data_IF_113189394664
#
_entry.id   IF_113189394664
#
_cell.length_a   1.000
_cell.length_b   1.000
_cell.length_c   1.000
_cell.angle_alpha   90.00
_cell.angle_beta   90.00
_cell.angle_gamma   90.00
#
_symmetry.space_group_name_H-M   'P 1'
#
loop_
_entity.id
_entity.type
_entity.pdbx_description
1 polymer ?
#
# COMPACT_ATOMS: atom_id res chain seq x y z
N UNK A 1 -30.12 -25.07 0.39
CA UNK A 1 -29.46 -24.41 1.22
C UNK A 1 -27.83 -23.58 0.38
N UNK A 2 -28.31 -23.18 -0.99
CA UNK A 2 -27.64 -21.90 -1.79
C UNK A 2 -28.55 -20.80 -1.62
N UNK A 3 -29.79 -20.38 -0.96
CA UNK A 3 -30.25 -19.65 -1.36
C UNK A 3 -30.33 -18.47 -0.65
N UNK A 4 -29.45 -17.99 -0.08
CA UNK A 4 -28.89 -17.05 1.10
C UNK A 4 -27.88 -16.24 0.96
N UNK A 5 -27.06 -16.91 0.04
CA UNK A 5 -25.34 -16.16 -0.42
C UNK A 5 -25.47 -15.21 -1.37
N UNK A 6 -24.94 -13.79 -0.88
CA UNK A 6 -24.70 -12.88 -2.03
C UNK A 6 -23.76 -13.25 -2.88
N UNK A 7 -23.60 -12.91 -4.53
CA UNK A 7 -22.77 -13.73 -5.54
C UNK A 7 -22.55 -12.10 -6.16
N UNK A 8 -21.13 -12.01 -6.81
CA UNK A 8 -21.07 -10.87 -7.64
C UNK A 8 -21.87 -11.72 -8.67
N UNK A 9 -21.69 -11.01 -10.14
CA UNK A 9 -22.18 -11.56 -11.68
C UNK A 9 -20.47 -11.90 -11.95
N UNK A 10 -20.51 -13.49 -12.52
CA UNK A 10 -19.97 -14.08 -13.23
C UNK A 10 -18.72 -13.30 -14.10
N UNK A 11 -19.54 -12.25 -14.55
CA UNK A 11 -18.79 -11.58 -15.71
C UNK A 11 -18.08 -10.43 -15.32
N UNK A 12 -16.61 -10.25 -15.48
CA UNK A 12 -15.64 -9.82 -14.92
C UNK A 12 -15.36 -8.13 -14.52
N UNK A 13 -16.57 -7.68 -15.89
CA UNK A 13 -16.57 -5.88 -16.25
C UNK A 13 -18.39 -5.74 -15.63
N UNK A 14 -18.91 -6.73 -14.91
CA UNK A 14 -19.91 -6.39 -14.21
C UNK A 14 -20.03 -5.91 -12.59
N UNK A 15 -20.46 -4.98 -12.42
CA UNK A 15 -20.28 -5.17 -10.67
C UNK A 15 -21.78 -5.52 -9.98
N UNK A 16 -22.48 -5.90 -11.06
CA UNK A 16 -24.36 -6.58 -10.23
C UNK A 16 -23.79 -7.77 -9.29
N UNK A 17 -24.59 -7.50 -7.74
CA UNK A 17 -24.35 -8.13 -6.97
C UNK A 17 -25.85 -8.53 -6.70
N UNK A 18 -26.35 -9.58 -6.39
CA UNK A 18 -27.63 -10.43 -5.91
C UNK A 18 -27.73 -11.46 -5.41
N UNK A 19 -28.35 -12.74 -4.42
CA UNK A 19 -28.66 -13.37 -4.78
C UNK A 19 -28.72 -14.80 -5.53
N UNK A 20 -27.94 -15.44 -5.32
CA UNK A 20 -28.16 -16.70 -7.01
C UNK A 20 -28.82 -16.51 -7.79
N UNK A 21 -30.33 -16.58 -7.98
CA UNK A 21 -31.68 -16.41 -8.61
C UNK A 21 -31.53 -15.14 -9.34
N UNK A 22 -31.26 -13.92 -8.43
CA UNK A 22 -31.45 -12.39 -9.23
C UNK A 22 -30.52 -12.17 -9.64
N UNK A 23 -28.64 -13.23 -9.52
CA UNK A 23 -27.84 -13.14 -11.25
C UNK A 23 -27.99 -13.85 -11.59
N UNK A 24 -28.59 -15.00 -11.48
CA UNK A 24 -29.09 -15.89 -13.02
C UNK A 24 -30.50 -15.21 -13.69
N UNK A 25 -30.91 -14.26 -12.99
CA UNK A 25 -31.80 -13.64 -13.52
C UNK A 25 -31.40 -12.53 -14.25
N UNK A 26 -30.67 -11.99 -13.82
CA UNK A 26 -29.45 -10.53 -13.94
C UNK A 26 -29.04 -11.11 -15.61
N UNK A 27 -27.97 -12.42 -14.96
CA UNK A 27 -27.63 -12.31 -16.70
C UNK A 27 -28.28 -13.11 -17.94
N UNK A 28 -29.45 -13.66 -17.33
CA UNK A 28 -30.46 -13.89 -18.38
C UNK A 28 -30.96 -13.03 -19.22
N UNK A 29 -31.16 -11.37 -18.38
CA UNK A 29 -32.41 -10.67 -18.81
C UNK A 29 -31.04 -9.50 -19.54
N UNK A 30 -29.87 -9.46 -19.69
CA UNK A 30 -28.85 -8.53 -20.13
C UNK A 30 -28.84 -9.39 -21.53
N UNK A 31 -29.38 -8.17 -22.26
CA UNK A 31 -29.27 -8.65 -24.07
C UNK A 31 -27.31 -8.01 -24.59
N UNK A 32 -26.89 -8.63 -24.37
CA UNK A 32 -25.61 -8.02 -24.75
C UNK A 32 -24.14 -9.66 -24.38
N UNK A 33 -23.22 -9.56 -25.65
CA UNK A 33 -22.40 -11.04 -25.74
C UNK A 33 -21.85 -11.34 -24.35
N UNK A 34 -21.84 -10.56 -23.13
CA UNK A 34 -20.69 -10.87 -22.35
C UNK A 34 -22.07 -11.91 -21.06
N UNK A 35 -22.73 -11.00 -20.49
CA UNK A 35 -23.94 -11.76 -20.44
C UNK A 35 -24.58 -13.26 -21.08
N UNK A 36 -23.32 -14.13 -21.48
CA UNK A 36 -24.27 -15.47 -22.55
C UNK A 36 -23.74 -16.56 -21.58
N UNK A 37 -24.68 -17.49 -21.47
CA UNK A 37 -24.18 -18.45 -20.26
C UNK A 37 -23.81 -19.85 -21.34
N UNK A 38 -23.06 -19.74 -22.35
CA UNK A 38 -22.22 -20.56 -23.33
C UNK A 38 -21.16 -19.83 -23.16
N UNK A 39 -20.97 -18.48 -23.28
CA UNK A 39 -19.12 -17.65 -23.00
C UNK A 39 -18.99 -18.36 -21.05
N UNK A 40 -19.86 -18.03 -20.35
CA UNK A 40 -19.66 -18.51 -18.90
C UNK A 40 -19.64 -20.15 -18.68
N UNK A 41 -19.65 -20.58 -19.76
CA UNK A 41 -19.56 -22.24 -19.86
C UNK A 41 -20.77 -22.71 -19.05
N UNK A 42 -21.96 -22.27 -18.99
CA UNK A 42 -23.12 -22.94 -18.19
C UNK A 42 -23.94 -23.08 -19.61
N UNK A 43 -24.65 -24.26 -19.53
CA UNK A 43 -25.86 -24.85 -20.19
C UNK A 43 -27.12 -23.92 -20.10
N UNK A 44 -26.97 -23.13 -18.66
CA UNK A 44 -28.41 -21.68 -18.76
C UNK A 44 -28.11 -21.52 -16.85
N UNK A 45 -29.45 -20.51 -16.91
CA UNK A 45 -29.36 -20.23 -15.45
C UNK A 45 -29.41 -21.26 -14.35
N UNK A 46 -29.98 -22.34 -14.75
CA UNK A 46 -30.33 -23.65 -13.56
C UNK A 46 -28.66 -24.44 -13.65
N UNK A 47 -28.11 -24.61 -14.90
CA UNK A 47 -27.23 -25.26 -14.32
C UNK A 47 -25.63 -24.54 -13.52
N UNK A 48 -25.68 -22.78 -13.77
CA UNK A 48 -25.37 -22.05 -13.05
C UNK A 48 -25.29 -22.03 -11.35
N UNK A 49 -27.18 -22.05 -11.27
CA UNK A 49 -27.37 -22.23 -9.95
C UNK A 49 -27.02 -23.60 -9.24
N UNK A 50 -26.62 -24.77 -10.06
CA UNK A 50 -26.50 -26.11 -9.17
C UNK A 50 -24.71 -26.28 -8.72
N UNK A 51 -23.98 -25.10 -9.80
CA UNK A 51 -22.47 -24.83 -9.22
C UNK A 51 -21.87 -24.19 -8.15
N UNK A 52 -22.19 -25.07 -7.03
CA UNK A 52 -21.81 -24.96 -5.75
C UNK A 52 -20.64 -24.29 -5.20
N UNK A 53 -19.60 -24.56 -5.85
CA UNK A 53 -18.40 -24.55 -5.62
C UNK A 53 -18.12 -23.31 -6.35
N UNK A 54 -18.33 -22.75 -7.69
CA UNK A 54 -18.11 -21.83 -8.45
C UNK A 54 -18.80 -20.46 -7.57
N UNK A 55 -20.42 -20.97 -6.92
CA UNK A 55 -20.81 -20.05 -6.43
C UNK A 55 -20.45 -19.55 -4.83
N UNK A 56 -19.91 -20.48 -4.09
CA UNK A 56 -19.34 -19.91 -3.42
C UNK A 56 -17.69 -19.34 -3.86
N UNK A 57 -17.52 -19.60 -4.27
CA UNK A 57 -16.24 -18.79 -5.05
C UNK A 57 -16.28 -17.48 -5.45
N UNK A 58 -17.55 -16.90 -5.63
CA UNK A 58 -18.33 -15.34 -6.14
C UNK A 58 -19.41 -15.03 -5.05
N UNK A 59 -18.99 -15.75 -3.44
CA UNK A 59 -19.69 -15.12 -2.53
C UNK A 59 -19.20 -13.90 -1.74
N UNK A 60 -20.22 -12.91 -1.97
CA UNK A 60 -19.76 -12.13 -1.13
C UNK A 60 -19.92 -11.54 0.43
N UNK A 61 -19.22 -11.61 1.02
CA UNK A 61 -19.40 -11.47 2.54
C UNK A 61 -20.35 -10.46 2.70
N UNK A 62 -21.47 -11.17 3.55
CA UNK A 62 -22.57 -10.39 4.22
C UNK A 62 -21.72 -9.31 5.43
N UNK A 63 -22.12 -8.06 4.51
CA UNK A 63 -22.10 -6.55 5.72
C UNK A 63 -22.60 -6.80 6.88
N UNK A 64 -22.37 -6.24 8.12
CA UNK A 64 -22.69 -6.89 9.33
C UNK A 64 -23.96 -4.88 9.66
N UNK A 65 -24.83 -5.25 10.88
CA UNK A 65 -25.36 -3.92 11.02
C UNK A 65 -23.97 -3.07 11.38
N UNK A 66 -24.08 -1.51 11.09
CA UNK A 66 -23.02 -0.82 11.64
C UNK A 66 -23.30 -0.31 13.40
N UNK A 67 -24.42 -0.93 14.24
CA UNK A 67 -24.23 -1.03 15.50
C UNK A 67 -23.62 -1.66 16.04
N UNK A 68 -22.80 -1.34 17.26
CA UNK A 68 -21.68 -2.12 17.98
C UNK A 68 -22.56 -2.72 18.43
N UNK A 69 -22.00 -4.34 18.97
CA UNK A 69 -22.79 -5.51 19.29
C UNK A 69 -24.27 -6.07 19.17
N UNK A 70 -24.53 -5.25 17.50
CA UNK A 70 -25.67 -6.36 17.07
C UNK A 70 -25.11 -6.81 15.42
N UNK A 71 -25.31 -8.23 15.82
CA UNK A 71 -24.89 -9.37 14.80
C UNK A 71 -26.07 -9.14 13.77
N UNK A 72 -26.65 -8.53 13.29
CA UNK A 72 -27.68 -8.48 12.26
C UNK A 72 -26.47 -8.53 10.99
N UNK A 73 -26.83 -9.44 9.93
CA UNK A 73 -25.92 -9.72 8.65
C UNK A 73 -26.91 -9.73 7.57
N UNK A 74 -26.76 -8.60 6.85
CA UNK A 74 -27.65 -8.79 5.08
C UNK A 74 -26.84 -7.88 4.20
N UNK A 75 -27.77 -7.93 3.12
CA UNK A 75 -27.53 -6.71 2.15
C UNK A 75 -27.49 -4.91 2.50
N UNK A 76 -26.99 -4.32 1.76
CA UNK A 76 -27.09 -2.79 2.50
C UNK A 76 -28.66 -2.87 2.52
N UNK A 77 -29.34 -3.10 1.67
CA UNK A 77 -31.19 -2.68 1.71
C UNK A 77 -31.63 -3.05 3.02
N UNK A 78 -31.35 -4.06 3.22
CA UNK A 78 -32.02 -4.97 4.61
C UNK A 78 -31.45 -4.62 5.69
N UNK A 79 -29.86 -4.08 5.42
CA UNK A 79 -29.85 -3.88 6.68
C UNK A 79 -30.15 -2.60 6.93
N UNK A 80 -30.09 -1.42 5.86
CA UNK A 80 -30.78 -0.09 6.33
C UNK A 80 -32.66 -0.40 6.50
N UNK A 81 -32.99 -1.50 6.09
CA UNK A 81 -34.23 -1.53 6.43
C UNK A 81 -34.23 -2.22 8.26
N UNK A 82 -33.53 -2.59 8.35
CA UNK A 82 -33.33 -3.30 9.90
C UNK A 82 -33.34 -2.29 10.88
N UNK A 83 -31.96 -1.22 10.58
CA UNK A 83 -31.58 -0.29 11.02
C UNK A 83 -32.88 1.00 11.62
N UNK A 84 -33.78 1.51 10.42
CA UNK A 84 -34.62 1.72 10.12
C UNK A 84 -36.02 1.07 11.04
N UNK A 85 -36.16 0.00 10.95
CA UNK A 85 -37.13 -0.61 11.90
C UNK A 85 -36.51 -0.73 13.64
N UNK A 86 -35.78 -0.88 13.69
CA UNK A 86 -35.09 -0.87 15.13
C UNK A 86 -35.73 0.37 15.82
N UNK A 87 -36.56 0.65 17.30
CA UNK A 87 -36.24 1.48 17.96
C UNK A 87 -36.33 1.61 19.03
N UNK A 88 -34.91 1.42 18.77
CA UNK A 88 -33.68 1.81 20.22
C UNK A 88 -32.53 2.80 19.92
N UNK A 89 -32.12 3.41 20.90
CA UNK A 89 -31.20 4.89 20.35
C UNK A 89 -30.13 4.25 20.11
N UNK A 90 -29.66 3.28 19.83
CA UNK A 90 -28.50 2.57 19.28
C UNK A 90 -28.22 2.29 17.28
N UNK A 91 -29.95 2.23 17.08
CA UNK A 91 -30.12 1.95 15.63
C UNK A 91 -30.57 3.40 14.88
N UNK A 92 -30.07 4.31 15.54
CA UNK A 92 -30.52 5.69 15.26
C UNK A 92 -29.35 6.33 14.02
N UNK A 93 -30.05 6.87 12.99
CA UNK A 93 -29.29 7.06 11.79
C UNK A 93 -28.09 8.00 12.16
N UNK A 94 -28.37 9.17 13.04
CA UNK A 94 -27.41 10.38 13.00
C UNK A 94 -26.75 9.92 13.95
N UNK A 95 -26.57 8.91 14.86
CA UNK A 95 -25.26 8.33 15.97
C UNK A 95 -24.96 7.53 14.90
N UNK A 96 -24.93 6.92 13.76
CA UNK A 96 -24.01 6.13 12.67
C UNK A 96 -23.71 6.90 11.68
N UNK A 97 -23.66 8.39 11.99
CA UNK A 97 -22.89 9.31 11.20
C UNK A 97 -23.79 9.57 9.42
N UNK A 98 -25.12 8.69 9.52
CA UNK A 98 -25.56 9.06 8.14
C UNK A 98 -26.91 9.92 8.72
N UNK A 99 -27.08 10.41 7.14
CA UNK A 99 -28.10 11.27 7.19
C UNK A 99 -29.81 10.25 6.99
N UNK A 100 -29.47 9.23 7.07
CA UNK A 100 -30.85 8.05 7.15
C UNK A 100 -30.26 6.85 6.38
N UNK A 101 -31.64 5.96 6.23
CA UNK A 101 -31.26 4.82 5.03
C UNK A 101 -30.80 5.06 3.79
N UNK A 102 -30.82 5.94 3.13
CA UNK A 102 -30.70 6.46 1.55
C UNK A 102 -28.81 6.93 1.68
N UNK A 103 -28.75 7.80 2.96
CA UNK A 103 -27.64 8.12 3.20
C UNK A 103 -26.74 6.81 3.05
N UNK A 104 -26.84 6.00 4.30
CA UNK A 104 -26.59 4.77 4.41
C UNK A 104 -26.03 3.68 3.30
N UNK A 105 -27.73 3.48 2.49
CA UNK A 105 -26.92 3.15 1.02
C UNK A 105 -26.46 3.12 0.05
N UNK A 106 -26.26 4.98 0.07
CA UNK A 106 -25.00 5.30 -0.98
C UNK A 106 -23.95 4.91 -0.46
N UNK A 107 -23.57 5.73 0.43
CA UNK A 107 -22.66 5.72 1.20
C UNK A 107 -21.80 4.78 2.02
N UNK A 108 -22.19 3.50 2.80
CA UNK A 108 -22.24 2.56 3.78
C UNK A 108 -21.10 1.31 2.50
N UNK A 109 -19.77 2.64 3.45
CA UNK A 109 -18.45 0.97 3.07
C UNK A 109 -18.60 0.22 4.09
N UNK A 110 -19.04 -0.96 3.69
CA UNK A 110 -18.57 -1.78 4.95
C UNK A 110 -17.54 -2.46 5.05
N UNK A 111 -16.85 -2.61 6.25
CA UNK A 111 -15.62 -3.23 6.83
C UNK A 111 -15.30 -4.46 5.95
N UNK A 112 -15.64 -4.63 5.00
CA UNK A 112 -15.18 -6.10 4.11
C UNK A 112 -14.11 -5.63 3.18
N UNK A 113 -13.00 -6.20 3.97
CA UNK A 113 -11.74 -6.91 3.61
C UNK A 113 -11.35 -5.65 1.86
N UNK A 114 -11.08 -4.68 2.74
CA UNK A 114 -10.49 -4.03 1.68
C UNK A 114 -9.74 -4.82 0.41
N UNK A 115 -10.19 -4.91 -0.47
CA UNK A 115 -9.07 -5.89 -1.88
C UNK A 115 -7.63 -5.73 -1.49
N UNK A 116 -7.22 -7.10 -1.68
CA UNK A 116 -5.58 -6.98 -0.82
C UNK A 116 -5.04 -5.76 -1.70
N UNK A 117 -4.25 -5.09 -1.27
CA UNK A 117 -3.98 -3.88 -1.74
C UNK A 117 -2.42 -4.45 -1.79
N UNK A 118 -2.01 -4.47 -2.65
CA UNK A 118 0.08 -4.86 -2.79
C UNK A 118 0.73 -3.46 -3.20
N UNK A 119 1.60 -3.34 -2.21
CA UNK A 119 2.78 -2.05 -2.57
C UNK A 119 3.82 -2.77 -2.50
N UNK A 120 4.69 -2.22 -4.12
CA UNK A 120 5.86 -2.75 -4.10
C UNK A 120 6.54 -1.61 -3.51
N UNK A 121 7.92 -2.09 -2.49
CA UNK A 121 8.42 -1.46 -1.51
C UNK A 121 9.79 -1.36 -2.02
N UNK A 122 10.57 -0.19 -2.37
CA UNK A 122 12.00 -0.09 -2.44
C UNK A 122 12.87 0.69 -1.73
N UNK A 123 14.28 0.69 -1.58
CA UNK A 123 15.04 1.96 -1.32
C UNK A 123 16.19 2.10 -1.62
N UNK A 124 17.42 3.28 -1.57
CA UNK A 124 18.06 3.09 -1.98
C UNK A 124 18.85 3.00 -3.64
N UNK A 125 17.77 3.90 -4.22
CA UNK A 125 18.35 3.24 -5.60
C UNK A 125 19.40 3.99 -6.01
N UNK A 126 19.57 5.07 -5.91
CA UNK A 126 21.06 6.22 -5.71
C UNK A 126 21.46 6.36 -7.14
N UNK A 127 20.02 6.53 -7.48
CA UNK A 127 21.13 6.61 -9.22
C UNK A 127 21.74 7.55 -9.53
N UNK A 128 22.70 7.97 -10.06
CA UNK A 128 24.37 8.19 -10.18
C UNK A 128 25.38 7.93 -10.00
N UNK A 129 25.08 6.75 -8.22
CA UNK A 129 26.27 6.15 -7.65
C UNK A 129 26.87 5.58 -8.73
N UNK A 130 28.19 5.21 -9.30
CA UNK A 130 28.90 4.20 -9.89
C UNK A 130 29.50 3.10 -9.33
N UNK A 131 29.71 3.38 -7.81
CA UNK A 131 30.44 2.56 -7.31
C UNK A 131 29.87 2.14 -5.88
N UNK A 132 29.61 0.67 -6.12
CA UNK A 132 29.26 0.10 -4.61
C UNK A 132 30.69 -0.08 -3.85
N UNK A 133 30.06 -0.62 -2.20
CA UNK A 133 31.49 -0.81 -1.52
C UNK A 133 32.11 0.25 -0.96
N UNK A 134 33.47 0.26 -0.28
CA UNK A 134 34.04 0.97 0.29
C UNK A 134 35.47 0.74 0.54
N UNK A 135 36.17 2.26 0.60
CA UNK A 135 37.76 2.28 0.14
C UNK A 135 38.08 1.24 -0.63
N UNK A 136 39.22 0.23 -0.46
CA UNK A 136 40.18 -0.56 -1.56
C UNK A 136 39.09 -1.74 -2.34
N UNK A 137 37.83 -1.64 -1.52
CA UNK A 137 37.02 -2.86 -1.72
C UNK A 137 35.46 -2.35 -2.90
N UNK A 138 35.75 -1.52 -3.79
CA UNK A 138 34.79 -1.43 -4.50
C UNK A 138 34.38 -2.28 -5.81
N UNK A 139 33.49 -1.77 -6.12
CA UNK A 139 32.59 -2.88 -7.59
C UNK A 139 31.81 -1.46 -8.47
N UNK A 140 31.67 -1.83 -9.78
CA UNK A 140 31.04 -0.81 -10.68
C UNK A 140 29.81 -1.27 -10.24
N UNK A 141 28.22 -0.31 -10.61
CA UNK A 141 27.04 -0.65 -10.27
C UNK A 141 26.63 0.09 -11.47
N UNK A 142 25.22 -0.70 -11.78
CA UNK A 142 24.34 -0.07 -12.38
C UNK A 142 23.03 0.51 -11.35
N UNK A 143 22.87 1.51 -11.16
CA UNK A 143 21.78 2.24 -10.26
C UNK A 143 20.59 2.16 -10.83
N UNK A 144 21.18 2.52 -12.37
CA UNK A 144 19.44 3.18 -13.05
C UNK A 144 18.99 1.56 -13.96
N UNK A 145 19.48 1.00 -14.13
CA UNK A 145 19.85 -0.60 -14.36
C UNK A 145 18.70 -1.20 -13.15
N UNK A 146 19.06 -1.19 -12.13
CA UNK A 146 18.67 -1.56 -10.82
C UNK A 146 16.83 -0.88 -10.98
N UNK A 147 17.07 0.41 -10.51
CA UNK A 147 15.95 1.34 -10.95
C UNK A 147 14.73 0.68 -11.49
N UNK A 148 15.28 0.72 -13.46
CA UNK A 148 14.25 -0.03 -13.82
C UNK A 148 13.98 -1.61 -14.39
N UNK A 149 15.08 -2.74 -13.53
CA UNK A 149 14.33 -3.67 -13.52
C UNK A 149 13.01 -3.73 -11.68
N UNK A 150 13.00 -2.69 -11.09
CA UNK A 150 12.39 -3.27 -9.57
C UNK A 150 11.15 -2.02 -10.30
N UNK A 151 10.84 -0.86 -11.06
CA UNK A 151 9.69 -0.49 -12.18
C UNK A 151 9.22 -1.77 -12.45
N UNK A 152 10.00 -2.15 -13.73
CA UNK A 152 9.68 -3.81 -14.06
C UNK A 152 9.08 -4.44 -13.74
N UNK A 153 9.52 -4.84 -12.26
CA UNK A 153 9.05 -5.93 -11.71
C UNK A 153 7.34 -5.42 -10.91
N UNK A 154 6.95 -4.01 -10.48
CA UNK A 154 6.00 -3.19 -10.30
C UNK A 154 4.96 -3.21 -11.42
N UNK A 155 5.29 -2.76 -13.01
CA UNK A 155 4.03 -3.04 -13.61
C UNK A 155 4.11 -4.94 -14.33
N UNK A 156 4.81 -5.05 -13.67
CA UNK A 156 4.72 -7.38 -14.15
C UNK A 156 3.63 -7.75 -12.65
N UNK A 157 3.85 -6.96 -11.95
CA UNK A 157 3.14 -7.91 -10.60
C UNK A 157 1.40 -6.52 -10.66
N UNK A 158 1.33 -5.88 -11.42
CA UNK A 158 0.11 -5.25 -11.16
C UNK A 158 0.10 -4.17 -10.22
N UNK A 159 0.95 -3.95 -8.99
CA UNK A 159 0.66 -3.32 -7.57
C UNK A 159 0.00 -2.12 -7.89
N UNK A 160 -0.88 -1.72 -6.63
CA UNK A 160 -1.92 -0.89 -6.36
C UNK A 160 -0.93 0.28 -6.32
N UNK A 161 0.34 0.28 -5.60
CA UNK A 161 1.40 1.66 -5.39
C UNK A 161 2.68 1.22 -5.46
N UNK A 162 3.82 2.34 -5.46
CA UNK A 162 5.05 1.80 -5.56
C UNK A 162 5.33 2.74 -3.92
N UNK A 163 6.52 1.78 -3.15
CA UNK A 163 6.48 3.30 -1.58
C UNK A 163 8.53 2.59 -2.03
N UNK A 164 9.06 4.11 -2.32
CA UNK A 164 10.50 4.24 -2.65
C UNK A 164 11.10 5.21 -0.61
N UNK A 165 11.61 4.24 0.07
CA UNK A 165 11.93 4.77 1.73
C UNK A 165 13.08 5.62 1.32
N UNK A 166 13.54 6.46 0.48
CA UNK A 166 14.40 7.21 0.51
C UNK A 166 15.41 7.05 -0.35
N UNK A 167 16.41 8.09 -0.64
CA UNK A 167 17.95 7.78 -1.64
C UNK A 167 17.66 7.69 -3.26
N UNK A 168 16.42 7.94 -3.59
CA UNK A 168 16.21 7.85 -5.08
C UNK A 168 17.90 8.19 -5.87
N UNK A 169 18.02 9.76 -5.60
CA UNK A 169 19.18 10.16 -6.34
C UNK A 169 20.10 9.89 -5.78
N UNK A 170 21.90 10.11 -5.96
CA UNK A 170 22.65 10.06 -5.11
C UNK A 170 23.52 11.63 -5.40
N UNK A 171 23.62 12.72 -4.86
CA UNK A 171 24.10 13.74 -5.37
C UNK A 171 25.40 13.66 -4.55
N UNK A 172 26.94 13.32 -5.41
CA UNK A 172 27.76 13.22 -4.71
C UNK A 172 28.60 14.84 -5.67
N UNK A 173 29.89 14.90 -5.30
CA UNK A 173 30.88 15.81 -6.14
C UNK A 173 30.39 16.21 -7.95
N UNK A 174 30.09 14.84 -8.41
CA UNK A 174 29.64 15.22 -9.78
C UNK A 174 27.91 15.68 -10.07
N UNK A 175 27.18 15.57 -8.97
CA UNK A 175 25.89 15.97 -9.24
C UNK A 175 24.83 15.02 -9.74
N UNK A 176 23.85 15.53 -9.93
CA UNK A 176 22.69 15.11 -10.81
C UNK A 176 22.59 15.35 -12.32
N UNK A 177 23.36 14.63 -13.09
CA UNK A 177 22.71 15.28 -14.09
C UNK A 177 21.44 14.99 -15.10
N UNK A 178 21.00 15.74 -15.98
CA UNK A 178 19.99 15.28 -16.97
C UNK A 178 19.85 14.22 -17.49
N UNK A 179 20.80 13.46 -17.62
CA UNK A 179 20.53 12.15 -18.07
C UNK A 179 20.32 11.05 -16.65
N UNK A 180 20.60 11.45 -15.71
CA UNK A 180 20.44 10.60 -14.31
C UNK A 180 18.48 11.29 -14.12
N UNK A 181 18.07 13.14 -14.37
CA UNK A 181 16.53 12.71 -14.29
C UNK A 181 15.84 12.19 -15.36
N UNK A 182 15.97 12.39 -16.25
CA UNK A 182 16.00 11.66 -17.64
C UNK A 182 15.47 10.36 -17.19
N UNK A 183 16.31 9.17 -16.66
CA UNK A 183 16.57 7.96 -16.10
C UNK A 183 15.25 7.86 -15.51
N UNK A 184 15.42 8.78 -14.24
CA UNK A 184 13.92 8.81 -13.57
C UNK A 184 12.84 9.08 -13.65
N UNK A 185 12.69 10.23 -14.68
CA UNK A 185 11.45 10.38 -15.26
C UNK A 185 10.67 9.65 -15.98
N UNK A 186 11.85 8.76 -17.11
CA UNK A 186 10.64 7.63 -17.43
C UNK A 186 10.52 6.75 -17.47
N UNK A 187 10.93 6.35 -15.92
CA UNK A 187 10.45 5.12 -15.08
C UNK A 187 9.45 5.47 -14.17
N UNK A 188 9.07 6.91 -13.57
CA UNK A 188 7.48 7.34 -12.90
C UNK A 188 7.07 7.31 -14.20
N UNK A 189 7.11 7.86 -15.27
CA UNK A 189 6.07 8.09 -16.22
C UNK A 189 5.95 6.69 -16.83
N UNK A 190 6.60 5.52 -16.83
CA UNK A 190 6.05 4.13 -17.23
C UNK A 190 4.97 3.83 -16.15
N UNK A 191 5.07 4.06 -14.24
CA UNK A 191 4.16 4.36 -13.86
C UNK A 191 2.90 4.34 -13.59
N UNK A 192 3.22 6.10 -14.16
CA UNK A 192 1.82 6.80 -14.40
C UNK A 192 0.71 6.48 -15.37
N UNK A 193 1.25 5.67 -16.05
CA UNK A 193 0.44 5.15 -17.33
C UNK A 193 -0.12 3.88 -17.29
N UNK A 194 0.61 3.15 -16.29
CA UNK A 194 -0.20 2.09 -15.81
C UNK A 194 -0.73 2.47 -14.68
N UNK A 195 -1.40 3.56 -14.43
CA UNK A 195 -2.01 4.26 -13.14
C UNK A 195 -1.46 3.68 -11.65
N UNK A 196 0.13 3.54 -11.44
CA UNK A 196 0.66 3.03 -10.49
C UNK A 196 1.18 4.56 -9.77
N UNK A 197 0.70 4.81 -8.71
CA UNK A 197 1.45 5.94 -8.09
C UNK A 197 2.26 5.57 -7.22
N UNK A 198 3.61 6.57 -7.25
CA UNK A 198 4.93 6.46 -6.77
C UNK A 198 4.69 7.53 -5.40
N UNK A 199 4.97 7.05 -4.06
CA UNK A 199 5.33 7.18 -3.23
C UNK A 199 6.41 7.51 -2.33
N UNK A 200 7.56 8.49 -1.99
CA UNK A 200 8.38 8.50 -1.29
C UNK A 200 8.66 9.10 0.30
N UNK A 201 9.93 8.73 0.46
CA UNK A 201 10.61 9.86 1.48
C UNK A 201 11.93 10.23 1.22
N UNK A 202 12.16 11.52 0.97
CA UNK A 202 13.78 12.07 0.73
C UNK A 202 14.72 11.17 1.59
N UNK A 203 15.73 10.54 1.43
CA UNK A 203 16.68 10.40 2.37
C UNK A 203 17.94 11.21 2.19
N UNK A 204 19.47 10.71 2.86
CA UNK A 204 20.44 12.16 3.32
C UNK A 204 20.99 12.02 2.11
N UNK A 205 21.29 11.28 0.71
CA UNK A 205 21.85 11.40 -0.45
C UNK A 205 21.26 12.34 -1.37
N UNK A 206 19.84 12.73 -1.62
CA UNK A 206 19.07 13.72 -2.46
C UNK A 206 19.87 14.94 -2.24
N UNK A 207 20.02 15.43 -1.18
CA UNK A 207 20.17 17.07 -0.89
C UNK A 207 19.23 17.99 -1.30
N UNK A 208 19.37 18.95 -1.67
CA UNK A 208 19.23 20.29 -2.25
C UNK A 208 18.46 19.67 -3.39
N UNK A 209 19.76 18.88 -4.31
CA UNK A 209 19.53 19.56 -6.17
C UNK A 209 18.06 18.02 -6.24
N UNK A 210 18.54 16.96 -5.30
CA UNK A 210 17.47 15.59 -5.70
C UNK A 210 15.85 16.02 -5.23
N UNK A 211 15.93 16.58 -4.10
CA UNK A 211 14.56 17.38 -3.70
C UNK A 211 14.18 18.20 -4.63
N UNK A 212 15.10 19.11 -5.24
CA UNK A 212 14.43 20.04 -6.20
C UNK A 212 14.00 19.42 -7.41
N UNK A 213 14.43 18.78 -7.71
CA UNK A 213 14.05 17.59 -8.67
C UNK A 213 12.85 17.13 -8.22
N UNK A 214 12.65 16.47 -7.03
CA UNK A 214 11.70 15.35 -6.70
C UNK A 214 10.41 16.45 -6.91
N UNK A 215 10.20 17.54 -6.32
CA UNK A 215 9.06 18.48 -6.25
C UNK A 215 8.81 18.70 -7.68
N UNK A 216 10.18 18.82 -8.85
CA UNK A 216 9.53 19.04 -10.10
C UNK A 216 8.48 17.93 -10.54
N UNK A 217 9.19 16.40 -10.10
CA UNK A 217 8.27 15.30 -10.39
C UNK A 217 6.92 15.18 -9.78
N UNK A 218 6.63 16.20 -8.42
CA UNK A 218 5.36 16.07 -7.75
C UNK A 218 4.02 17.04 -8.46
N UNK A 219 4.76 18.38 -8.88
CA UNK A 219 4.25 19.39 -9.85
C UNK A 219 3.54 18.66 -10.87
N UNK A 220 4.17 17.67 -11.13
CA UNK A 220 3.89 16.73 -12.78
C UNK A 220 3.23 15.52 -12.33
N UNK A 221 2.48 15.50 -11.31
CA UNK A 221 1.99 13.95 -10.74
C UNK A 221 2.70 13.07 -11.09
N UNK A 222 4.10 12.99 -11.15
CA UNK A 222 4.35 11.69 -11.70
C UNK A 222 4.95 10.85 -10.05
N UNK A 223 5.26 11.57 -9.06
CA UNK A 223 5.77 11.61 -7.37
C UNK A 223 4.96 12.01 -6.94
N UNK A 224 4.85 11.41 -5.36
CA UNK A 224 4.08 12.42 -3.78
C UNK A 224 5.23 11.73 -2.92
N UNK A 225 5.71 13.01 -2.19
CA UNK A 225 6.31 12.92 -1.15
C UNK A 225 5.13 12.34 0.31
N UNK A 226 5.47 11.33 0.80
CA UNK A 226 4.80 10.99 2.15
C UNK A 226 4.84 12.14 3.57
N UNK A 227 4.38 12.49 3.95
CA UNK A 227 4.32 12.87 5.27
C UNK A 227 3.52 12.22 6.59
N UNK A 228 3.75 12.58 7.86
CA UNK A 228 3.19 12.62 8.75
C UNK A 228 1.26 12.06 8.52
N UNK A 229 0.88 13.02 7.79
CA UNK A 229 -0.32 12.44 7.32
C UNK A 229 -0.93 11.46 7.06
N UNK A 230 -1.94 10.69 6.89
CA UNK A 230 -2.65 9.43 6.13
C UNK A 230 -2.33 9.44 4.40
N UNK A 231 -1.41 9.12 3.89
CA UNK A 231 -1.70 8.79 2.59
C UNK A 231 -2.87 7.06 2.66
N UNK A 232 -3.65 7.29 2.14
CA UNK A 232 -4.59 6.25 1.83
C UNK A 232 -4.34 5.43 0.30
N UNK A 233 -4.00 4.36 0.79
CA UNK A 233 -3.87 3.26 -0.71
C UNK A 233 -5.20 2.24 -1.12
N UNK A 234 -6.12 2.57 -1.99
CA UNK A 234 -7.61 1.74 -1.78
C UNK A 234 -8.30 2.18 -0.62
N UNK A 235 -8.62 1.36 0.00
CA UNK A 235 -9.07 1.15 1.36
C UNK A 235 -8.85 0.34 2.42
N UNK A 236 -7.49 -0.31 2.20
CA UNK A 236 -7.03 -1.08 2.61
C UNK A 236 -5.61 -0.99 3.59
N UNK A 237 -4.80 0.20 3.09
CA UNK A 237 -3.53 0.55 3.31
C UNK A 237 -3.35 2.08 4.00
N UNK A 238 -2.79 2.15 5.00
CA UNK A 238 -2.30 3.71 5.28
C UNK A 238 -0.71 3.91 5.17
N UNK A 239 -0.45 4.68 4.62
CA UNK A 239 1.00 4.97 4.20
C UNK A 239 1.22 6.15 5.11
N UNK A 240 2.57 6.18 5.83
CA UNK A 240 2.69 7.05 6.53
C UNK A 240 4.64 7.43 5.96
N UNK A 241 5.25 8.61 6.11
CA UNK A 241 6.39 8.75 5.75
C UNK A 241 6.72 9.76 6.73
N UNK A 242 8.69 9.76 7.19
CA UNK A 242 9.29 10.81 7.48
C UNK A 242 10.55 11.10 6.81
N UNK A 243 10.27 12.20 6.12
CA UNK A 243 11.72 12.79 5.20
C UNK A 243 13.38 12.47 6.08
N UNK A 244 13.90 12.59 5.53
CA UNK A 244 15.50 12.30 6.41
C UNK A 244 15.76 13.38 7.36
N UNK A 245 16.27 13.64 8.41
CA UNK A 245 16.85 14.77 9.25
C UNK A 245 17.62 14.75 10.15
N UNK A 246 18.03 15.05 10.19
CA UNK A 246 19.96 15.10 11.19
C UNK A 246 19.54 15.01 13.00
N UNK A 247 20.16 14.82 13.66
CA UNK A 247 19.61 14.55 15.13
C UNK A 247 19.14 15.34 15.65
N UNK A 248 19.53 16.79 15.49
CA UNK A 248 19.09 18.18 16.54
C UNK A 248 17.39 18.05 16.05
N UNK A 249 16.69 17.22 15.24
CA UNK A 249 15.16 17.70 14.12
C UNK A 249 14.72 16.67 15.46
N UNK A 250 15.23 15.54 16.34
CA UNK A 250 14.47 14.71 16.57
C UNK A 250 14.17 14.94 18.52
N UNK A 251 14.41 16.06 18.77
CA UNK A 251 14.11 16.77 20.02
C UNK A 251 12.91 17.23 20.05
N UNK A 252 12.67 17.93 19.05
CA UNK A 252 11.36 18.41 18.89
C UNK A 252 10.66 18.31 17.43
N UNK A 253 9.83 16.94 16.90
CA UNK A 253 9.46 17.30 15.71
C UNK A 253 8.04 17.97 15.70
N UNK A 254 7.33 18.73 14.86
CA UNK A 254 6.10 19.74 15.06
C UNK A 254 5.80 18.68 14.29
N UNK A 255 4.89 17.62 13.90
CA UNK A 255 4.19 16.61 13.60
C UNK A 255 2.65 16.57 14.36
N UNK A 256 1.63 16.25 13.26
CA UNK A 256 0.28 16.05 13.13
C UNK A 256 -0.50 15.06 12.45
N UNK A 257 0.34 13.74 12.49
CA UNK A 257 -0.67 12.75 12.37
C UNK A 257 -1.80 12.57 12.84
N UNK A 258 -2.68 11.77 11.99
CA UNK A 258 -3.74 11.39 11.80
C UNK A 258 -4.34 9.84 12.01
N UNK A 259 -4.67 9.14 13.47
CA UNK A 259 -4.76 7.79 13.25
C UNK A 259 -6.21 7.39 11.85
N UNK A 260 -5.53 6.26 11.31
CA UNK A 260 -6.88 5.71 10.48
C UNK A 260 -7.47 4.33 11.32
N UNK A 261 -8.37 3.62 10.95
CA UNK A 261 -8.80 2.02 11.55
C UNK A 261 -7.95 1.44 10.64
N UNK A 262 -6.91 1.77 9.48
CA UNK A 262 -6.48 0.90 8.34
C UNK A 262 -4.83 0.17 9.11
N UNK A 263 -4.64 -0.93 8.58
CA UNK A 263 -3.26 -1.40 8.74
C UNK A 263 -2.49 -0.12 8.40
N UNK A 264 -1.13 0.48 9.02
CA UNK A 264 -0.31 1.16 8.17
C UNK A 264 1.22 0.86 8.10
N UNK A 265 1.56 1.92 7.65
CA UNK A 265 3.12 1.13 7.23
C UNK A 265 3.61 2.97 7.04
N UNK A 266 4.43 2.99 8.65
CA UNK A 266 5.52 4.30 8.24
C UNK A 266 6.88 3.79 7.59
N UNK A 267 7.13 4.87 6.89
CA UNK A 267 8.58 4.85 6.12
C UNK A 267 9.49 5.71 6.79
N UNK A 268 10.29 5.55 7.01
CA UNK A 268 11.46 5.88 7.64
C UNK A 268 13.19 5.72 6.90
N UNK A 269 14.21 7.07 6.87
CA UNK A 269 15.38 6.90 6.07
C UNK A 269 16.21 7.44 7.04
N UNK A 270 16.53 6.72 8.01
CA UNK A 270 17.46 7.28 9.45
C UNK A 270 18.34 6.25 9.95
N UNK A 271 19.60 6.08 10.40
CA UNK A 271 20.27 5.67 11.35
C UNK A 271 19.40 5.49 12.68
N UNK A 272 18.88 4.40 13.07
CA UNK A 272 18.41 4.46 14.47
C UNK A 272 18.56 3.08 15.02
N UNK A 273 18.43 3.10 16.86
CA UNK A 273 18.82 2.15 17.74
C UNK A 273 17.25 1.39 17.53
N UNK A 274 17.38 -0.19 17.74
CA UNK A 274 18.76 -1.05 17.92
C UNK A 274 19.38 -1.24 16.58
N UNK A 275 19.38 -0.68 15.40
CA UNK A 275 19.56 -1.23 14.12
C UNK A 275 21.55 -0.81 13.90
N UNK A 276 21.55 0.31 14.34
CA UNK A 276 22.83 1.23 14.73
C UNK A 276 22.64 1.42 15.82
N UNK A 277 24.26 1.26 16.24
CA UNK A 277 24.98 1.96 17.78
C UNK A 277 24.57 2.84 18.04
N UNK A 278 23.89 3.25 19.30
CA UNK A 278 23.93 4.31 20.26
C UNK A 278 24.69 5.96 19.91
N UNK A 279 26.26 5.35 19.59
CA UNK A 279 26.73 6.52 19.33
C UNK A 279 26.89 7.52 17.92
N UNK A 280 25.95 6.40 16.80
CA UNK A 280 25.87 6.63 15.26
C UNK A 280 24.40 6.34 15.24
N UNK A 281 23.61 6.55 15.80
CA UNK A 281 21.99 6.37 15.59
C UNK A 281 21.65 7.60 15.83
N UNK A 282 21.31 8.95 15.12
CA UNK A 282 20.24 9.86 14.75
C UNK A 282 19.31 10.17 15.46
N UNK A 283 18.30 8.82 16.12
CA UNK A 283 17.50 8.59 16.96
C UNK A 283 17.20 7.40 17.38
N UNK A 284 16.33 7.30 18.39
CA UNK A 284 15.63 6.16 18.82
C UNK A 284 14.49 5.62 18.35
N UNK A 285 14.46 4.36 17.78
CA UNK A 285 13.22 3.85 17.19
C UNK A 285 11.90 3.87 18.21
N UNK A 286 11.68 3.16 19.43
CA UNK A 286 11.23 3.48 20.07
C UNK A 286 10.27 4.67 20.65
N UNK A 287 11.39 5.60 20.85
CA UNK A 287 11.58 7.46 20.61
C UNK A 287 10.42 7.97 19.67
N UNK A 288 10.73 7.43 18.23
CA UNK A 288 10.20 7.52 16.95
C UNK A 288 8.27 7.11 17.45
N UNK A 289 8.12 6.12 17.34
CA UNK A 289 7.12 5.64 17.87
C UNK A 289 6.19 5.92 18.65
N UNK A 290 6.60 6.30 19.80
CA UNK A 290 5.87 6.62 21.21
C UNK A 290 5.81 8.45 20.98
N UNK A 291 6.80 9.17 19.87
CA UNK A 291 6.10 10.51 19.72
C UNK A 291 5.07 10.59 18.69
N UNK A 292 5.21 10.01 17.62
CA UNK A 292 4.25 9.62 16.97
C UNK A 292 3.15 9.05 17.07
N UNK A 293 2.71 8.26 18.14
CA UNK A 293 1.90 8.17 18.97
C UNK A 293 0.98 9.28 19.52
N UNK A 294 2.28 9.70 20.13
CA UNK A 294 1.65 11.04 21.08
C UNK A 294 0.97 11.98 20.48
N UNK A 295 1.69 12.13 19.10
CA UNK A 295 1.00 13.49 18.46
C UNK A 295 -0.12 12.93 17.68
N UNK A 296 -1.19 12.00 17.48
CA UNK A 296 -1.88 11.57 17.18
C UNK A 296 -2.50 10.81 16.14
N UNK A 297 -0.81 9.99 15.92
CA UNK A 297 -1.26 8.87 14.43
C UNK A 297 -1.06 7.73 15.51
N UNK A 298 -1.35 6.30 14.69
CA UNK A 298 -1.59 4.86 14.52
C UNK A 298 -0.11 4.39 15.37
N UNK A 299 -0.06 3.23 16.22
CA UNK A 299 0.87 2.69 16.34
C UNK A 299 1.01 1.69 14.56
N UNK A 300 2.21 2.13 13.85
CA UNK A 300 2.37 1.26 12.91
C UNK A 300 2.40 -0.17 12.71
N UNK A 301 1.92 -1.05 11.94
CA UNK A 301 2.21 -2.21 11.68
C UNK A 301 3.76 -2.59 11.15
N UNK A 302 4.08 -1.81 10.22
CA UNK A 302 5.22 -1.91 9.60
C UNK A 302 5.56 -0.55 9.84
N UNK A 303 7.28 -0.90 10.46
CA UNK A 303 8.56 0.50 9.84
C UNK A 303 9.15 0.18 8.66
N UNK A 304 8.97 0.80 7.34
CA UNK A 304 9.65 0.81 6.33
C UNK A 304 11.10 1.87 6.30
N UNK A 305 12.23 0.66 6.38
CA UNK A 305 13.54 1.85 7.23
C UNK A 305 14.69 1.55 5.43
N UNK A 306 14.76 2.60 5.06
CA UNK A 306 15.54 2.32 3.81
C UNK A 306 17.32 2.31 3.98
N UNK A 307 18.28 3.51 5.48
CA UNK A 307 19.56 3.59 5.28
C UNK A 307 20.54 2.41 5.34
N UNK A 308 19.80 1.12 5.09
CA UNK A 308 20.50 -0.12 5.76
C UNK A 308 20.43 -0.90 4.80
N UNK A 309 22.23 -0.81 4.17
CA UNK A 309 22.08 -1.74 3.51
C UNK A 309 22.17 -3.37 3.87
N UNK A 310 21.45 -3.76 4.54
CA UNK A 310 21.16 -5.26 5.03
C UNK A 310 19.59 -5.72 4.95
N UNK A 311 19.19 -6.81 5.23
CA UNK A 311 17.97 -6.99 5.58
C UNK A 311 17.66 -6.87 6.85
N UNK A 312 16.40 -6.57 7.00
CA UNK A 312 15.81 -6.44 8.60
C UNK A 312 14.83 -6.50 8.70
N UNK A 313 13.87 -7.69 9.09
CA UNK A 313 12.97 -7.98 9.65
C UNK A 313 12.68 -8.78 11.54
N UNK A 314 12.65 -7.71 11.88
CA UNK A 314 12.11 -7.69 13.37
C UNK A 314 11.21 -7.12 14.10
N UNK A 315 10.42 -7.60 15.22
CA UNK A 315 9.55 -7.15 15.91
C UNK A 315 10.61 -5.82 16.90
N UNK A 316 9.92 -4.87 16.95
CA UNK A 316 10.07 -3.78 18.03
C UNK A 316 9.42 -3.16 18.18
N UNK A 317 8.86 -3.56 19.99
CA UNK A 317 7.82 -3.44 20.68
C UNK A 317 6.13 -4.66 20.09
N UNK A 318 5.07 -3.29 19.25
CA UNK A 318 4.61 -3.65 18.60
C UNK A 318 4.50 -3.87 16.72
N UNK A 319 5.14 -3.30 16.58
CA UNK A 319 5.85 -2.80 15.07
C UNK A 319 6.72 -4.43 14.50
N UNK A 320 6.94 -4.33 13.37
CA UNK A 320 7.47 -5.11 12.75
C UNK A 320 8.39 -3.86 11.66
N UNK A 321 9.54 -4.16 11.77
CA UNK A 321 10.66 -3.30 11.18
C UNK A 321 11.22 -4.26 9.80
N UNK A 322 11.31 -3.78 8.40
CA UNK A 322 11.47 -4.10 6.97
C UNK A 322 12.11 -3.03 6.50
N UNK A 323 13.81 -3.81 6.34
CA UNK A 323 14.25 -3.54 4.88
C UNK A 323 14.38 -4.69 4.05
N UNK A 324 14.31 -4.61 2.72
CA UNK A 324 14.43 -5.67 1.93
C UNK A 324 15.89 -5.49 1.39
N UNK A 325 16.79 -4.56 1.59
CA UNK A 325 18.23 -4.21 0.89
C UNK A 325 17.55 -2.95 -0.30
N UNK A 326 19.19 -2.62 -0.88
CA UNK A 326 18.62 -1.96 -1.95
C UNK A 326 18.43 -2.47 -3.68
N UNK A 327 18.07 -1.11 -4.51
CA UNK A 327 17.90 -1.89 -5.96
C UNK A 327 19.18 -2.22 -6.79
N UNK A 328 20.24 -1.74 -5.98
CA UNK A 328 21.50 -2.68 -6.60
C UNK A 328 22.56 -2.93 -5.37
N UNK A 329 23.59 -3.55 -6.01
CA UNK A 329 24.78 -3.99 -4.64
C UNK A 329 25.52 -2.48 -4.31
N UNK A 330 25.49 -1.98 -3.22
CA UNK A 330 25.39 -1.21 -2.64
C UNK A 330 26.00 -1.35 -1.71
N UNK A 331 25.92 -2.44 -0.57
CA UNK A 331 26.44 -2.94 0.51
C UNK A 331 27.88 -2.90 0.87
N UNK A 332 28.54 -3.06 2.23
CA UNK A 332 29.70 -2.92 2.18
C UNK A 332 31.09 -3.99 2.10
N UNK A 333 30.03 -5.25 1.61
CA UNK A 333 30.40 -6.06 0.45
C UNK A 333 29.88 -6.68 -0.31
N UNK A 334 30.59 -7.37 -1.59
CA UNK A 334 30.14 -7.48 -3.10
C UNK A 334 29.09 -8.67 -3.01
N UNK A 335 29.18 -9.48 -2.01
CA UNK A 335 28.21 -10.33 -0.86
C UNK A 335 27.20 -10.13 -0.52
N UNK A 336 27.23 -9.00 0.32
CA UNK A 336 26.40 -8.35 1.28
C UNK A 336 24.35 -8.61 0.88
N UNK A 337 24.18 -8.15 -0.40
CA UNK A 337 22.74 -8.53 -0.52
C UNK A 337 22.78 -8.55 -2.05
N UNK A 338 22.12 -9.35 -3.05
CA UNK A 338 21.80 -9.19 -3.90
C UNK A 338 20.54 -8.21 -4.45
N UNK A 339 20.56 -7.12 -5.25
CA UNK A 339 19.34 -6.50 -5.83
C UNK A 339 18.07 -6.94 -5.53
N UNK A 340 16.87 -6.50 -4.94
CA UNK A 340 16.13 -6.57 -4.56
C UNK A 340 14.87 -5.33 -4.74
N UNK A 341 13.66 -5.47 -4.25
CA UNK A 341 12.33 -5.08 -4.07
C UNK A 341 11.64 -5.65 -3.22
N UNK A 342 10.69 -5.03 -2.45
CA UNK A 342 9.93 -5.76 -1.59
C UNK A 342 8.17 -5.80 -1.40
N UNK A 343 7.89 -7.03 -1.36
CA UNK A 343 6.04 -6.52 -1.68
C UNK A 343 5.32 -6.71 -0.04
N UNK A 344 4.55 -5.58 0.17
CA UNK A 344 3.47 -5.66 1.05
C UNK A 344 2.51 -6.08 0.52
N UNK A 345 1.34 -6.81 1.05
CA UNK A 345 0.64 -7.41 0.91
C UNK A 345 -0.67 -7.03 2.18
N UNK A 346 -1.45 -6.08 1.99
CA UNK A 346 -2.71 -5.84 3.54
C UNK A 346 -3.62 -6.62 2.65
N UNK A 347 -3.70 -7.62 3.59
CA UNK A 347 -5.42 -7.92 3.14
C UNK A 347 -5.91 -8.50 4.79
N UNK A 348 -7.37 -7.99 4.94
CA UNK A 348 -7.71 -8.55 6.41
C UNK A 348 -7.23 -7.90 7.28
N UNK A 349 -6.41 -6.68 7.85
CA UNK A 349 -6.26 -5.90 8.14
C UNK A 349 -4.57 -6.51 8.52
N UNK A 350 -4.23 -7.45 7.95
CA UNK A 350 -2.78 -7.76 8.32
C UNK A 350 -1.88 -7.46 7.23
N UNK A 351 -0.64 -7.39 7.28
CA UNK A 351 0.49 -6.69 6.00
C UNK A 351 1.37 -7.85 6.05
N UNK A 352 1.51 -8.65 5.11
CA UNK A 352 3.03 -9.33 4.67
C UNK A 352 3.61 -8.71 3.82
N UNK A 353 4.85 -9.64 4.07
CA UNK A 353 6.34 -9.02 2.94
C UNK A 353 6.89 -10.36 2.35
N UNK A 354 6.97 -10.07 1.66
CA UNK A 354 8.04 -10.90 0.40
C UNK A 354 8.81 -9.79 -0.08
N UNK A 355 10.37 -10.19 0.04
CA UNK A 355 11.46 -9.80 -0.61
C UNK A 355 11.53 -10.76 -1.76
N UNK A 356 11.66 -10.12 -3.06
CA UNK A 356 12.08 -10.65 -4.52
C UNK A 356 13.26 -10.12 -4.52
N UNK A 357 14.19 -10.75 -5.38
CA UNK A 357 15.46 -10.84 -5.94
C UNK A 357 15.02 -10.20 -7.10
N UNK A 358 15.51 -9.11 -7.73
CA UNK A 358 15.13 -8.24 -9.35
C UNK A 358 16.77 -8.72 -9.80
N UNK A 359 16.91 -8.53 -10.99
CA UNK A 359 18.14 -8.72 -12.02
C UNK A 359 19.23 -8.39 -11.67
#
# INVERSE_FOLDING_TARGET
>A
MSDEFLIHCPVPSCDYTGLVASVAGHVSGKQDKLHSWERLEYRGANDFKSDTDFITSLAVTQPECPVSGCSYRNTIPSIAAHVSGKKDGRHDWRRLEYDGAWDFRTNYHCDQTANPVSVLHMTDTHIGKKLGGYGSQQWPVDCVGGFVNAITEALLLNVDAVLHTGDIFHNDRHGITKEHIEACRTQLVRLRSAAIPFYYILGDHARKAGQQQMNVFETEGLACNLSESPTTIDDGLSLYGVNFHDEDWWDSPNWRPHSTERPSILALHQSMTPFTKAQRAECALEVVLDRFQTAGGPVPEIVAVGQFYRQIDQPVGTSRVICGGATERLGSTKSSLAPCVGLFRSDNGNISYQRRLIP
#
